data_IF_259990873237
#
_entry.id   IF_259990873237
#
_cell.length_a   1.000
_cell.length_b   1.000
_cell.length_c   1.000
_cell.angle_alpha   90.00
_cell.angle_beta   90.00
_cell.angle_gamma   90.00
#
_symmetry.space_group_name_H-M   'P 1'
#
loop_
_entity.id
_entity.type
_entity.pdbx_description
1 polymer ?
#
# COMPACT_ATOMS: atom_id res chain seq x y z
N UNK A 1 4.97 -13.10 -17.57
CA UNK A 1 6.38 -13.00 -16.70
C UNK A 1 6.90 -11.70 -17.28
N UNK A 2 7.39 -10.61 -17.03
CA UNK A 2 8.32 -9.52 -17.38
C UNK A 2 9.54 -9.91 -16.34
N UNK A 3 10.59 -10.54 -17.45
CA UNK A 3 12.12 -10.11 -16.35
C UNK A 3 12.46 -8.86 -16.78
N UNK A 4 12.95 -8.01 -15.82
CA UNK A 4 13.86 -6.78 -15.61
C UNK A 4 15.09 -6.60 -15.34
N UNK A 5 16.19 -6.51 -16.47
CA UNK A 5 17.53 -6.43 -15.34
C UNK A 5 18.04 -5.28 -14.79
N UNK A 6 18.23 -5.00 -13.41
CA UNK A 6 18.30 -4.17 -12.82
C UNK A 6 20.37 -4.10 -12.39
N UNK A 7 20.74 -3.01 -12.62
CA UNK A 7 22.24 -3.42 -12.18
C UNK A 7 22.09 -2.40 -10.62
N UNK A 8 22.08 -3.40 -9.60
CA UNK A 8 22.53 -3.06 -8.43
C UNK A 8 23.30 -3.01 -7.54
N UNK A 9 24.11 -1.99 -6.29
CA UNK A 9 25.22 -2.05 -5.89
C UNK A 9 25.13 -3.16 -5.07
N UNK A 10 26.64 -3.76 -4.96
CA UNK A 10 27.01 -5.61 -4.18
C UNK A 10 26.28 -5.01 -2.23
N UNK A 11 26.37 -3.97 -1.78
CA UNK A 11 25.79 -3.85 -0.36
C UNK A 11 24.33 -3.93 -0.60
N UNK A 12 23.48 -3.19 -1.29
CA UNK A 12 22.42 -3.67 -1.78
C UNK A 12 21.60 -4.56 -1.88
N UNK A 13 22.21 -5.27 -2.81
CA UNK A 13 22.10 -6.68 -3.14
C UNK A 13 22.22 -8.06 -2.03
N UNK A 14 23.41 -7.29 -1.16
CA UNK A 14 23.18 -8.78 0.16
C UNK A 14 22.35 -7.93 1.09
N UNK A 15 21.69 -6.86 1.32
CA UNK A 15 20.86 -6.54 2.06
C UNK A 15 19.03 -7.48 1.68
N UNK A 16 19.29 -6.78 0.30
CA UNK A 16 18.01 -7.91 -0.13
C UNK A 16 18.24 -9.57 0.29
N UNK A 17 19.37 -10.21 0.06
CA UNK A 17 19.20 -11.43 0.59
C UNK A 17 19.10 -11.73 1.90
N UNK A 18 19.03 -10.92 2.73
CA UNK A 18 19.09 -10.73 4.07
C UNK A 18 17.88 -10.40 4.37
N UNK A 19 17.07 -10.03 4.19
CA UNK A 19 15.53 -9.56 3.97
C UNK A 19 14.60 -10.73 3.80
N UNK A 20 15.24 -11.19 2.26
CA UNK A 20 14.37 -12.27 1.60
C UNK A 20 14.69 -13.55 2.87
N UNK A 21 15.66 -13.79 3.01
CA UNK A 21 16.15 -14.83 4.56
C UNK A 21 15.31 -14.61 5.80
N UNK A 22 15.12 -13.70 6.01
CA UNK A 22 14.51 -13.19 7.12
C UNK A 22 12.84 -13.77 7.14
N UNK A 23 12.43 -13.38 5.99
CA UNK A 23 10.91 -13.23 5.51
C UNK A 23 10.63 -15.12 5.03
N UNK A 24 11.80 -15.59 5.15
CA UNK A 24 11.41 -16.96 4.34
C UNK A 24 10.97 -16.86 3.18
N UNK A 25 11.53 -16.18 2.32
CA UNK A 25 10.81 -15.60 1.00
C UNK A 25 12.44 -16.23 -0.16
N UNK A 26 12.40 -16.27 -1.46
CA UNK A 26 13.42 -16.02 -2.81
C UNK A 26 13.30 -14.41 -2.21
N UNK A 27 14.54 -14.67 -3.30
CA UNK A 27 15.37 -12.82 -3.81
C UNK A 27 14.17 -12.01 -4.51
N UNK A 28 13.27 -13.29 -5.48
CA UNK A 28 12.47 -12.26 -6.71
C UNK A 28 11.00 -12.19 -5.67
N UNK A 29 10.49 -13.02 -5.10
CA UNK A 29 8.96 -12.71 -3.73
C UNK A 29 9.67 -11.54 -3.43
N UNK A 30 10.31 -11.37 -2.84
CA UNK A 30 10.63 -10.18 -1.76
C UNK A 30 11.32 -8.98 -2.49
N UNK A 31 11.62 -8.92 -3.69
CA UNK A 31 11.53 -7.59 -4.31
C UNK A 31 9.82 -7.34 -4.79
N UNK A 32 9.16 -8.81 -5.24
CA UNK A 32 8.05 -8.20 -5.74
C UNK A 32 6.87 -7.44 -4.63
N UNK A 33 7.25 -7.89 -3.09
CA UNK A 33 6.63 -7.72 -2.03
C UNK A 33 7.01 -6.31 -1.87
N UNK A 34 8.17 -6.07 -2.09
CA UNK A 34 8.56 -4.77 -1.66
C UNK A 34 8.59 -3.15 -3.04
N UNK A 35 8.16 -4.07 -4.11
CA UNK A 35 7.61 -3.51 -5.23
C UNK A 35 6.20 -3.05 -5.44
N UNK A 36 5.46 -3.99 -4.38
CA UNK A 36 3.89 -3.99 -4.14
C UNK A 36 3.68 -2.86 -3.13
N UNK A 37 4.92 -2.86 -1.84
CA UNK A 37 4.67 -1.85 -0.59
C UNK A 37 5.39 -0.54 -1.07
N UNK A 38 6.00 -0.65 -1.97
CA UNK A 38 5.96 0.94 -2.62
C UNK A 38 5.36 1.42 -3.78
N UNK A 39 4.56 0.52 -4.29
CA UNK A 39 3.63 1.24 -5.56
C UNK A 39 3.03 2.32 -4.71
N UNK A 40 2.76 3.51 -5.32
CA UNK A 40 1.71 4.25 -5.03
C UNK A 40 0.33 3.85 -4.93
N UNK A 41 -0.03 3.89 -3.89
CA UNK A 41 -1.60 3.36 -3.59
C UNK A 41 -2.14 4.01 -4.69
N UNK A 42 -3.26 3.01 -5.57
CA UNK A 42 -4.04 3.87 -6.30
C UNK A 42 -4.88 4.65 -5.39
N UNK A 43 -5.03 5.82 -5.93
CA UNK A 43 -5.93 6.89 -5.37
C UNK A 43 -7.68 5.89 -5.49
N UNK A 44 -7.85 6.27 -3.97
CA UNK A 44 -9.39 5.74 -3.99
C UNK A 44 -9.69 6.13 -5.13
N UNK A 45 -10.47 5.67 -5.98
CA UNK A 45 -11.81 5.60 -7.38
C UNK A 45 -13.22 6.11 -6.53
N UNK A 46 -13.34 5.34 -5.48
CA UNK A 46 -14.89 5.30 -4.67
C UNK A 46 -14.33 5.70 -2.94
N UNK A 47 -14.23 6.86 -2.51
CA UNK A 47 -13.90 6.98 -1.05
C UNK A 47 -13.69 8.35 -0.88
N UNK A 48 -14.95 9.60 -1.07
CA UNK A 48 -16.13 9.66 -0.30
C UNK A 48 -16.42 8.28 0.32
N UNK A 49 -16.02 8.64 2.08
CA UNK A 49 -16.10 7.46 2.69
C UNK A 49 -17.49 6.98 3.06
N UNK A 50 -17.71 5.57 2.45
CA UNK A 50 -18.83 4.58 2.99
C UNK A 50 -20.10 4.98 3.04
N UNK A 51 -20.72 6.54 2.07
CA UNK A 51 -22.20 6.64 2.78
C UNK A 51 -23.29 5.88 1.18
N UNK A 52 -24.11 5.47 1.35
CA UNK A 52 -24.76 4.26 0.15
C UNK A 52 -25.57 5.58 -0.38
N UNK A 53 -25.53 6.87 0.18
CA UNK A 53 -26.14 7.83 -0.34
C UNK A 53 -25.28 9.18 -0.75
N UNK A 54 -25.04 10.34 -1.24
CA UNK A 54 -23.82 11.09 -1.25
C UNK A 54 -25.03 12.22 -0.14
N UNK A 55 -23.94 12.56 0.96
CA UNK A 55 -24.60 13.28 1.86
C UNK A 55 -24.37 15.01 1.76
N UNK A 56 -25.44 15.80 1.42
CA UNK A 56 -25.19 17.05 1.78
C UNK A 56 -23.79 17.42 2.95
N UNK A 57 -23.69 18.76 2.63
CA UNK A 57 -22.92 19.52 3.81
C UNK A 57 -23.47 19.66 5.36
N UNK A 58 -25.10 20.14 5.32
CA UNK A 58 -25.88 19.93 6.45
C UNK A 58 -25.92 18.13 6.89
N UNK A 59 -25.89 16.92 6.23
CA UNK A 59 -25.83 15.83 6.73
C UNK A 59 -24.65 15.24 6.99
N UNK A 60 -23.64 15.99 6.87
CA UNK A 60 -22.48 15.64 7.37
C UNK A 60 -22.02 16.00 8.37
N UNK A 61 -22.55 17.49 8.89
CA UNK A 61 -22.24 17.84 10.37
C UNK A 61 -22.81 17.46 10.76
N UNK A 62 -24.22 16.86 10.80
CA UNK A 62 -25.02 16.24 11.96
C UNK A 62 -24.88 14.83 11.93
N UNK A 63 -24.06 14.39 11.07
CA UNK A 63 -23.43 12.95 11.55
C UNK A 63 -21.91 13.10 12.76
N UNK A 64 -21.44 13.84 11.98
CA UNK A 64 -20.41 14.38 13.02
C UNK A 64 -20.38 14.49 14.88
N UNK A 65 -21.62 15.46 14.52
CA UNK A 65 -22.16 16.00 15.91
C UNK A 65 -22.46 14.21 16.73
N UNK A 66 -23.09 13.56 16.00
CA UNK A 66 -23.55 12.00 16.22
C UNK A 66 -22.25 11.36 16.79
N UNK A 67 -21.17 11.75 16.64
CA UNK A 67 -19.54 11.06 17.81
C UNK A 67 -19.40 10.23 16.58
N UNK A 68 -18.36 10.46 16.12
CA UNK A 68 -17.00 9.37 15.30
C UNK A 68 -16.55 8.47 16.35
N UNK A 69 -16.41 7.47 16.22
CA UNK A 69 -14.93 6.92 17.03
C UNK A 69 -15.72 6.49 18.88
N UNK A 70 -16.08 6.04 18.77
CA UNK A 70 -15.97 4.85 19.77
C UNK A 70 -14.75 3.43 19.20
#
# INVERSE_FOLDING_TARGET
MTATTIKVPKATRDRLHRLAAAHGLTLAQQIDKLMDEQAPRPKPTIGGYRSEHPLSAEEIDDQLAGGFGE
#
